data_IF_438665635741
#
_entry.id   IF_438665635741
#
_cell.length_a   1.000
_cell.length_b   1.000
_cell.length_c   1.000
_cell.angle_alpha   90.00
_cell.angle_beta   90.00
_cell.angle_gamma   90.00
#
_symmetry.space_group_name_H-M   'P 1'
#
loop_
_entity.id
_entity.type
_entity.pdbx_description
1 polymer ?
#
# COMPACT_ATOMS: atom_id res chain seq x y z
N UNK A 1 -6.58 14.69 -12.04
CA UNK A 1 -7.30 15.17 -10.72
C UNK A 1 -8.25 14.12 -10.36
N UNK A 2 -7.86 14.11 -8.95
CA UNK A 2 -9.44 13.48 -8.08
C UNK A 2 -10.45 13.74 -8.31
N UNK A 3 -11.42 13.28 -8.95
CA UNK A 3 -13.30 13.32 -9.03
C UNK A 3 -13.33 13.98 -7.56
N UNK A 4 -13.84 15.42 -7.30
CA UNK A 4 -14.17 15.42 -6.15
C UNK A 4 -15.76 16.11 -6.22
N UNK A 5 -16.66 14.93 -5.24
CA UNK A 5 -17.93 15.15 -5.37
C UNK A 5 -18.63 16.25 -4.02
N UNK A 6 -19.47 17.02 -4.37
CA UNK A 6 -20.33 17.95 -2.83
C UNK A 6 -21.18 17.05 -2.28
N UNK A 7 -21.28 17.23 -0.97
CA UNK A 7 -22.38 16.15 -0.34
C UNK A 7 -23.11 17.09 0.94
N UNK A 8 -24.27 17.53 0.95
CA UNK A 8 -25.02 17.75 1.57
C UNK A 8 -24.90 17.31 3.31
N UNK A 9 -24.56 17.10 4.17
CA UNK A 9 -25.30 16.15 5.33
C UNK A 9 -25.71 16.92 6.46
N UNK A 10 -26.26 15.97 7.61
CA UNK A 10 -27.25 16.53 8.89
C UNK A 10 -26.74 16.24 9.40
N UNK A 11 -26.13 17.52 10.56
CA UNK A 11 -24.97 17.14 11.43
C UNK A 11 -25.54 17.66 13.07
N UNK A 12 -25.53 16.95 14.03
CA UNK A 12 -25.85 17.92 15.41
C UNK A 12 -24.96 19.41 15.41
N UNK A 13 -25.28 20.75 15.68
CA UNK A 13 -24.87 21.82 15.42
C UNK A 13 -23.34 21.83 16.64
N UNK A 14 -23.69 20.72 17.77
CA UNK A 14 -22.41 20.78 18.72
C UNK A 14 -21.58 20.42 18.25
N UNK A 15 -21.40 19.30 17.10
CA UNK A 15 -20.76 18.36 16.49
C UNK A 15 -20.13 19.46 14.96
N UNK A 16 -20.57 19.93 14.43
CA UNK A 16 -20.08 20.92 13.83
C UNK A 16 -19.41 22.24 14.16
N UNK A 17 -20.52 22.74 15.78
CA UNK A 17 -19.12 23.48 16.57
C UNK A 17 -17.65 23.41 16.97
N UNK A 18 -17.54 21.64 17.26
CA UNK A 18 -16.62 21.11 17.61
C UNK A 18 -15.82 20.98 16.44
N UNK A 19 -15.89 20.56 15.33
CA UNK A 19 -15.07 20.66 14.32
C UNK A 19 -14.95 21.66 13.45
N UNK A 20 -15.33 22.93 13.63
CA UNK A 20 -14.88 23.91 13.21
C UNK A 20 -13.92 24.57 14.48
N UNK A 21 -13.67 24.33 15.63
CA UNK A 21 -13.11 24.40 16.53
C UNK A 21 -11.57 23.80 15.95
N UNK A 22 -11.61 22.80 16.11
CA UNK A 22 -10.64 21.80 15.91
C UNK A 22 -9.76 22.03 14.66
N UNK A 23 -10.69 22.34 13.34
CA UNK A 23 -10.05 23.19 11.97
C UNK A 23 -9.02 24.02 12.33
N UNK A 24 -9.97 25.04 13.17
CA UNK A 24 -9.24 26.39 13.36
C UNK A 24 -7.58 26.53 14.11
N UNK A 25 -7.83 25.80 15.58
CA UNK A 25 -6.43 24.71 16.40
C UNK A 25 -5.16 23.94 15.25
N UNK A 26 -5.89 23.09 14.46
CA UNK A 26 -4.78 22.54 13.63
C UNK A 26 -4.57 23.40 12.21
N UNK A 27 -4.60 24.73 11.71
CA UNK A 27 -4.95 25.27 10.94
C UNK A 27 -5.31 24.84 9.97
N UNK A 28 -5.91 24.24 9.54
CA UNK A 28 -6.65 23.48 8.48
C UNK A 28 -7.97 23.50 7.65
N UNK A 29 -8.56 22.84 6.56
CA UNK A 29 -9.94 23.46 6.72
C UNK A 29 -10.82 22.38 6.81
N UNK A 30 -12.37 22.48 7.64
CA UNK A 30 -13.26 21.61 8.01
C UNK A 30 -13.54 20.39 6.80
N UNK A 31 -13.32 20.52 5.60
CA UNK A 31 -13.36 19.34 4.56
C UNK A 31 -12.00 18.63 5.02
N UNK A 32 -11.07 19.12 5.22
CA UNK A 32 -9.56 18.13 5.56
C UNK A 32 -9.95 17.38 6.71
N UNK A 33 -9.90 18.00 8.14
CA UNK A 33 -10.95 17.23 9.03
C UNK A 33 -11.92 16.59 8.70
N UNK A 34 -13.15 16.68 8.12
CA UNK A 34 -14.03 15.39 7.71
C UNK A 34 -13.24 14.69 7.23
N UNK A 35 -12.46 14.52 5.82
CA UNK A 35 -12.32 13.96 5.24
C UNK A 35 -10.83 12.82 6.20
N UNK A 36 -10.14 13.09 6.65
CA UNK A 36 -9.28 12.47 7.48
C UNK A 36 -9.38 11.46 8.50
N UNK A 37 -10.95 11.88 9.33
CA UNK A 37 -11.85 11.43 9.78
C UNK A 37 -12.72 10.04 9.62
N UNK A 38 -12.83 10.58 8.07
CA UNK A 38 -13.63 9.69 7.54
C UNK A 38 -12.50 8.33 6.90
N UNK A 39 -11.53 9.09 6.59
CA UNK A 39 -10.29 8.01 5.91
C UNK A 39 -9.97 6.73 7.31
N UNK A 40 -10.17 7.78 8.81
CA UNK A 40 -8.88 6.69 9.59
C UNK A 40 -10.45 5.96 9.68
N UNK A 41 -11.88 6.38 9.97
CA UNK A 41 -12.76 5.31 10.30
C UNK A 41 -12.69 4.60 9.01
N UNK A 42 -12.82 4.56 7.79
CA UNK A 42 -12.87 3.99 6.57
C UNK A 42 -11.57 3.35 6.40
N UNK A 43 -10.53 3.60 6.75
CA UNK A 43 -8.94 2.66 6.54
C UNK A 43 -9.22 1.66 7.53
N UNK A 44 -9.67 1.41 8.67
CA UNK A 44 -9.60 0.22 9.06
C UNK A 44 -10.55 -0.91 8.58
N UNK A 45 -11.66 -0.12 7.52
CA UNK A 45 -12.13 -0.85 6.90
C UNK A 45 -11.90 -1.43 5.70
N UNK A 46 -11.19 -0.88 4.94
CA UNK A 46 -11.31 -1.19 3.78
C UNK A 46 -9.94 -2.03 3.45
N UNK A 47 -8.91 -1.62 4.88
CA UNK A 47 -7.59 -2.16 4.38
C UNK A 47 -8.17 -3.32 4.91
N UNK A 48 -9.16 -3.28 5.73
CA UNK A 48 -9.25 -5.35 6.55
C UNK A 48 -10.23 -6.01 5.38
N UNK A 49 -10.96 -4.95 4.59
CA UNK A 49 -11.88 -5.94 3.50
C UNK A 49 -10.79 -6.19 2.22
N UNK A 50 -9.94 -5.23 2.14
CA UNK A 50 -8.72 -5.69 0.96
C UNK A 50 -8.06 -6.62 1.32
N UNK A 51 -7.91 -7.21 2.44
CA UNK A 51 -6.97 -8.34 3.44
C UNK A 51 -7.50 -9.93 2.73
N UNK A 52 -8.84 -9.95 2.23
CA UNK A 52 -9.26 -11.42 2.01
C UNK A 52 -8.92 -11.29 0.56
N UNK A 53 -8.60 -10.04 -0.47
CA UNK A 53 -8.63 -10.69 -1.97
C UNK A 53 -7.19 -11.12 -1.98
N UNK A 54 -7.25 -12.95 -1.93
CA UNK A 54 -5.94 -13.86 -2.49
C UNK A 54 -4.51 -12.76 -3.06
N UNK A 55 -3.87 -13.07 -1.92
CA UNK A 55 -2.25 -13.08 -2.03
C UNK A 55 -2.06 -14.74 -2.20
N UNK A 56 -2.14 -15.14 -3.51
CA UNK A 56 -1.60 -16.52 -3.84
C UNK A 56 0.03 -16.39 -3.22
N UNK A 57 -0.27 -17.82 -2.42
CA UNK A 57 1.07 -18.07 -1.32
C UNK A 57 2.05 -18.12 -1.86
N UNK A 58 2.14 -18.32 -3.32
CA UNK A 58 3.75 -18.80 -4.32
C UNK A 58 3.80 -17.03 -4.84
N UNK A 59 3.52 -15.80 -4.31
CA UNK A 59 4.05 -14.80 -4.41
C UNK A 59 5.33 -14.44 -3.52
N UNK A 60 5.32 -15.05 -2.53
CA UNK A 60 6.17 -14.92 -1.34
C UNK A 60 7.25 -16.11 -1.56
N UNK A 61 7.80 -16.79 -2.65
CA UNK A 61 8.60 -17.89 -2.91
C UNK A 61 9.99 -17.24 -3.43
N UNK A 62 9.39 -16.08 -4.07
CA UNK A 62 10.73 -15.24 -5.09
C UNK A 62 10.86 -14.48 -4.03
N UNK A 63 10.85 -13.86 -2.51
CA UNK A 63 11.20 -12.98 -1.90
C UNK A 63 11.79 -14.11 -0.85
N UNK A 64 12.60 -14.94 -0.90
CA UNK A 64 13.41 -15.43 0.26
C UNK A 64 14.41 -16.16 -0.43
N UNK A 65 14.92 -15.33 -1.45
CA UNK A 65 15.80 -15.40 -2.33
C UNK A 65 17.12 -14.60 -1.15
N UNK A 66 17.19 -15.23 -0.36
CA UNK A 66 18.52 -14.68 0.73
C UNK A 66 19.84 -15.61 0.32
N UNK A 67 20.55 -14.72 -0.34
CA UNK A 67 22.00 -15.35 -0.61
C UNK A 67 22.13 -16.10 -1.91
N UNK A 68 21.36 -15.85 -3.09
CA UNK A 68 21.57 -16.25 -4.39
C UNK A 68 22.10 -15.07 -4.96
N UNK A 69 23.14 -15.15 -5.81
CA UNK A 69 23.43 -13.58 -6.54
C UNK A 69 22.61 -14.39 -8.07
N UNK A 70 22.02 -14.22 -8.14
CA UNK A 70 21.03 -14.46 -9.52
C UNK A 70 20.96 -15.63 -9.83
N UNK A 71 19.43 -16.44 -9.80
CA UNK A 71 19.23 -17.64 -10.54
C UNK A 71 19.98 -17.96 -11.65
N UNK A 72 20.35 -19.09 -12.20
CA UNK A 72 20.76 -19.10 -13.59
C UNK A 72 19.21 -19.64 -14.28
N UNK A 73 18.97 -18.98 -15.33
CA UNK A 73 17.99 -18.87 -16.07
C UNK A 73 17.37 -20.07 -16.49
N UNK A 74 18.51 -21.01 -16.85
CA UNK A 74 18.59 -22.24 -17.77
C UNK A 74 19.70 -23.70 -17.12
N UNK A 75 19.02 -24.83 -17.16
CA UNK A 75 20.48 -25.57 -16.66
C UNK A 75 21.21 -25.75 -17.19
N UNK A 76 21.44 -25.28 -18.51
CA UNK A 76 22.46 -25.33 -19.74
C UNK A 76 23.51 -24.25 -19.57
N UNK A 77 23.06 -23.22 -18.72
CA UNK A 77 24.09 -21.96 -18.06
C UNK A 77 24.97 -22.39 -16.97
N UNK A 78 24.29 -23.26 -16.06
CA UNK A 78 25.72 -24.13 -15.40
C UNK A 78 26.86 -24.67 -15.99
N UNK A 79 25.85 -25.47 -16.98
CA UNK A 79 27.36 -26.43 -17.27
C UNK A 79 28.59 -25.62 -18.72
N UNK A 80 27.95 -24.41 -19.17
CA UNK A 80 28.54 -23.45 -19.54
C UNK A 80 29.99 -23.26 -19.06
N UNK A 81 28.97 -22.60 -17.73
CA UNK A 81 30.08 -22.11 -16.94
C UNK A 81 31.69 -22.96 -16.22
N UNK A 82 30.74 -24.22 -16.25
CA UNK A 82 32.11 -25.13 -15.90
C UNK A 82 32.68 -25.65 -17.08
N UNK A 83 32.55 -25.35 -18.05
CA UNK A 83 33.50 -25.78 -19.30
C UNK A 83 34.49 -24.44 -19.63
N UNK A 84 33.87 -23.33 -19.31
CA UNK A 84 34.68 -21.70 -19.68
C UNK A 84 35.75 -21.84 -18.76
N UNK A 85 35.44 -22.31 -17.35
CA UNK A 85 36.62 -22.60 -16.36
C UNK A 85 37.75 -23.54 -17.05
N UNK A 86 37.52 -24.30 -17.37
CA UNK A 86 38.27 -25.67 -17.65
C UNK A 86 38.91 -25.53 -18.63
N UNK A 87 38.36 -24.96 -19.77
CA UNK A 87 39.10 -24.47 -20.86
C UNK A 87 40.14 -23.15 -20.99
N UNK A 88 40.41 -22.67 -20.15
CA UNK A 88 41.45 -21.69 -19.74
C UNK A 88 41.02 -20.18 -19.90
N UNK A 89 39.80 -19.58 -19.73
CA UNK A 89 39.35 -18.39 -20.38
C UNK A 89 39.23 -17.70 -19.36
#
# INVERSE_FOLDING_TARGET
MADMVKTTIMLPEDILREAKITAVNEKTTLSKVIRESLETRLGKTIRTRNIKQNKDPLRFLGAFSIGIKVPYKHRADLYEEHLKRKMGF
#
